data_IF_114057130588
#
_entry.id   IF_114057130588
#
_cell.length_a   1.000
_cell.length_b   1.000
_cell.length_c   1.000
_cell.angle_alpha   90.00
_cell.angle_beta   90.00
_cell.angle_gamma   90.00
#
_symmetry.space_group_name_H-M   'P 1'
#
loop_
_entity.id
_entity.type
_entity.pdbx_description
1 polymer ?
#
# COMPACT_ATOMS: atom_id res chain seq x y z
N UNK A 1 -16.86 -7.52 35.82
CA UNK A 1 -16.40 -8.46 35.38
C UNK A 1 -15.51 -7.20 34.11
N UNK A 2 -14.51 -6.43 34.73
CA UNK A 2 -13.67 -5.94 33.57
C UNK A 2 -12.21 -6.81 32.92
N UNK A 3 -11.91 -6.84 31.54
CA UNK A 3 -11.22 -7.23 31.18
C UNK A 3 -10.16 -6.53 31.30
N UNK A 4 -8.88 -6.99 31.98
CA UNK A 4 -7.71 -5.99 32.13
C UNK A 4 -7.22 -5.62 30.95
N UNK A 5 -6.42 -3.90 31.13
CA UNK A 5 -6.00 -3.51 30.20
C UNK A 5 -4.79 -4.32 29.27
N UNK A 6 -4.60 -5.65 29.17
CA UNK A 6 -3.57 -6.53 28.43
C UNK A 6 -2.14 -5.73 28.20
N UNK A 7 -1.97 -6.34 27.19
CA UNK A 7 -0.73 -5.78 26.62
C UNK A 7 -0.43 -4.96 25.33
N UNK A 8 -1.80 -4.90 25.26
CA UNK A 8 -2.72 -4.27 23.77
C UNK A 8 -2.60 -2.33 23.88
N UNK A 9 -2.50 -2.35 22.49
CA UNK A 9 -2.41 -1.08 22.49
C UNK A 9 -4.15 -0.46 22.18
N UNK A 10 -4.56 1.16 22.92
CA UNK A 10 -5.29 1.76 22.95
C UNK A 10 -5.83 1.85 21.76
N UNK A 11 -7.11 1.89 20.73
CA UNK A 11 -6.58 2.76 19.55
C UNK A 11 -7.81 3.06 19.60
N UNK A 12 -7.61 4.55 19.44
CA UNK A 12 -9.51 5.58 19.80
C UNK A 12 -9.60 6.03 18.55
N UNK A 13 -10.71 5.83 18.08
CA UNK A 13 -11.99 6.10 16.70
C UNK A 13 -12.53 7.01 17.05
N UNK A 14 -12.27 8.42 16.13
CA UNK A 14 -13.25 10.08 16.40
C UNK A 14 -13.53 10.58 17.51
N UNK A 15 -12.99 10.88 18.64
CA UNK A 15 -13.14 10.75 19.64
C UNK A 15 -14.36 11.97 20.20
N UNK A 16 -15.44 11.94 20.50
CA UNK A 16 -16.06 12.89 21.10
C UNK A 16 -15.41 13.82 21.89
N UNK A 17 -15.19 13.30 23.03
CA UNK A 17 -13.57 13.82 23.87
C UNK A 17 -12.49 13.53 24.27
N UNK A 18 -11.59 13.97 24.23
CA UNK A 18 -10.25 14.13 24.46
C UNK A 18 -9.70 13.27 25.50
N UNK A 19 -10.42 13.26 26.62
CA UNK A 19 -9.22 12.36 27.58
C UNK A 19 -10.31 11.59 28.47
N UNK A 20 -11.81 10.79 27.94
CA UNK A 20 -12.53 9.84 27.85
C UNK A 20 -13.37 9.47 27.10
N UNK A 21 -13.02 9.28 25.79
CA UNK A 21 -13.42 8.55 24.31
C UNK A 21 -13.82 7.14 25.24
N UNK A 22 -15.24 6.80 24.22
CA UNK A 22 -15.55 5.54 24.74
C UNK A 22 -15.33 4.80 23.55
N UNK A 23 -15.40 5.50 21.99
CA UNK A 23 -14.97 4.65 21.20
C UNK A 23 -13.83 4.38 20.93
N UNK A 24 -13.24 3.51 21.44
CA UNK A 24 -11.74 3.07 21.52
C UNK A 24 -11.79 1.47 21.65
N UNK A 25 -11.09 1.02 21.04
CA UNK A 25 -10.65 -0.74 20.95
C UNK A 25 -9.58 -1.07 21.45
N UNK A 26 -9.21 -2.22 22.05
CA UNK A 26 -7.82 -2.91 22.48
C UNK A 26 -7.18 -3.70 21.32
N UNK A 27 -6.31 -3.44 21.13
CA UNK A 27 -5.83 -4.95 19.94
C UNK A 27 -5.03 -5.52 21.18
N UNK A 28 -5.28 -6.86 20.93
CA UNK A 28 -5.21 -8.10 21.45
C UNK A 28 -3.86 -8.90 21.13
N UNK A 29 -3.25 -9.39 21.64
CA UNK A 29 -1.75 -10.35 21.15
C UNK A 29 -2.33 -11.30 21.56
N UNK A 30 -3.12 -11.85 21.65
CA UNK A 30 -3.88 -13.37 21.84
C UNK A 30 -3.88 -13.85 20.58
N UNK A 31 -3.68 -15.23 20.45
CA UNK A 31 -3.82 -15.67 18.99
C UNK A 31 -5.23 -15.40 18.24
N UNK A 32 -6.04 -15.24 19.11
CA UNK A 32 -7.61 -15.64 18.95
C UNK A 32 -8.02 -13.94 19.13
N UNK A 33 -7.31 -12.90 19.23
CA UNK A 33 -7.08 -11.87 19.64
C UNK A 33 -7.16 -11.02 18.76
N UNK A 34 -8.05 -9.57 18.38
CA UNK A 34 -8.65 -9.14 17.23
C UNK A 34 -7.30 -7.89 17.16
N UNK A 35 -6.94 -7.79 16.13
CA UNK A 35 -5.71 -6.36 15.58
C UNK A 35 -6.04 -5.92 14.36
N UNK A 36 -5.21 -4.73 14.17
CA UNK A 36 -5.24 -4.62 12.79
C UNK A 36 -4.02 -4.64 12.41
N UNK A 37 -4.26 -4.74 10.78
CA UNK A 37 -3.44 -5.03 9.90
C UNK A 37 -3.50 -3.57 9.04
N UNK A 38 -2.24 -3.28 8.59
CA UNK A 38 -1.99 -1.98 7.59
C UNK A 38 -2.69 -2.05 6.17
N UNK A 39 -3.54 -0.93 5.56
CA UNK A 39 -3.63 -1.99 4.31
C UNK A 39 -3.36 -0.16 3.55
N UNK A 40 -2.22 -0.44 2.65
CA UNK A 40 -1.68 0.22 1.65
C UNK A 40 -2.83 0.41 0.82
N UNK A 41 -2.91 -1.15 0.03
CA UNK A 41 -3.91 -1.37 -1.21
C UNK A 41 -4.81 -1.63 -1.17
N UNK A 42 -5.83 -1.46 -1.63
CA UNK A 42 -7.39 -1.88 -1.90
C UNK A 42 -7.74 -2.29 -3.43
N UNK A 43 -8.81 -3.28 -3.28
CA UNK A 43 -9.51 -3.18 -4.89
C UNK A 43 -10.03 -2.17 -5.42
N UNK A 44 -9.70 -1.56 -6.75
CA UNK A 44 -10.21 -0.84 -7.47
C UNK A 44 -9.30 0.65 -7.85
N UNK A 45 -7.99 0.30 -7.00
CA UNK A 45 -7.25 0.91 -6.93
C UNK A 45 -6.08 1.17 -8.11
N UNK A 46 -5.85 2.30 -9.16
CA UNK A 46 -5.61 2.61 -10.51
C UNK A 46 -3.99 3.08 -10.06
N UNK A 47 -3.22 2.03 -10.80
CA UNK A 47 -2.10 2.64 -10.95
C UNK A 47 -1.19 2.59 -12.69
N UNK A 48 -0.57 4.05 -12.93
CA UNK A 48 0.22 3.92 -14.37
C UNK A 48 1.46 3.00 -13.99
N UNK A 49 2.17 2.07 -14.78
CA UNK A 49 3.30 1.46 -14.37
C UNK A 49 4.68 1.92 -15.78
N UNK A 50 5.28 2.02 -14.81
CA UNK A 50 6.79 2.75 -15.54
C UNK A 50 7.72 1.68 -15.50
N UNK A 51 8.81 1.88 -16.31
CA UNK A 51 10.16 1.91 -16.05
C UNK A 51 10.94 2.84 -16.50
N UNK A 52 11.42 3.58 -15.44
CA UNK A 52 12.46 4.60 -15.66
C UNK A 52 11.32 5.75 -15.68
N UNK A 53 11.61 6.17 -16.76
CA UNK A 53 10.44 7.25 -17.69
C UNK A 53 9.83 7.05 -18.17
N UNK A 54 9.72 5.80 -19.03
CA UNK A 54 9.07 5.29 -20.12
C UNK A 54 7.46 4.87 -19.30
N UNK A 55 6.62 5.15 -19.86
CA UNK A 55 5.33 4.72 -19.56
C UNK A 55 4.59 3.49 -20.02
N UNK A 56 4.62 2.28 -19.57
CA UNK A 56 4.02 0.60 -19.55
C UNK A 56 2.77 0.71 -20.20
N UNK A 57 1.95 1.08 -18.97
CA UNK A 57 0.64 0.40 -19.14
C UNK A 57 -0.03 1.47 -17.64
N UNK A 58 -0.87 0.60 -17.30
CA UNK A 58 -2.11 0.92 -16.71
C UNK A 58 -2.37 -0.15 -15.73
N UNK A 59 -2.45 -0.57 -14.20
CA UNK A 59 -2.52 -1.47 -13.66
C UNK A 59 -3.78 -1.41 -12.29
N UNK A 60 -5.48 -1.89 -12.38
CA UNK A 60 -6.33 -2.09 -11.59
C UNK A 60 -6.26 -2.94 -10.78
N UNK A 61 -6.42 -2.64 -9.34
CA UNK A 61 -6.29 -3.45 -8.36
C UNK A 61 -7.64 -4.17 -8.58
N UNK A 62 -7.06 -5.96 -8.68
CA UNK A 62 -8.45 -6.54 -8.78
C UNK A 62 -8.67 -7.27 -7.27
N UNK A 63 -7.60 -7.38 -6.72
CA UNK A 63 -7.82 -8.35 -4.72
C UNK A 63 -6.61 -7.82 -4.27
N UNK A 64 -6.54 -7.29 -3.31
CA UNK A 64 -5.59 -7.37 -2.35
C UNK A 64 -5.78 -8.23 -1.11
N UNK A 65 -6.35 -8.97 -0.83
CA UNK A 65 -6.56 -9.35 0.55
C UNK A 65 -5.91 -10.14 1.41
N UNK A 66 -4.52 -10.35 0.74
CA UNK A 66 -3.37 -10.78 1.09
C UNK A 66 -3.20 -10.29 2.13
N UNK A 67 -2.54 -10.74 3.27
CA UNK A 67 -1.87 -9.54 4.38
C UNK A 67 -1.26 -8.67 3.98
N UNK A 68 -1.20 -7.41 4.65
CA UNK A 68 -0.10 -6.85 4.23
C UNK A 68 0.74 -6.57 5.27
N UNK A 69 2.10 -6.54 4.71
CA UNK A 69 2.96 -6.08 6.19
C UNK A 69 4.20 -5.05 6.08
N UNK A 70 4.10 -4.25 7.05
CA UNK A 70 4.81 -3.16 7.46
C UNK A 70 6.68 -3.54 7.78
N UNK A 71 7.42 -3.59 6.60
CA UNK A 71 8.78 -3.75 6.55
C UNK A 71 8.98 -2.51 7.19
N UNK A 72 9.31 -1.59 7.21
CA UNK A 72 9.96 -0.50 7.59
C UNK A 72 8.71 1.28 7.71
N UNK A 73 9.40 1.57 8.69
CA UNK A 73 9.42 3.07 8.62
C UNK A 73 10.06 4.10 8.94
N UNK A 74 10.03 5.36 8.40
CA UNK A 74 10.97 6.38 8.32
C UNK A 74 10.07 7.75 8.98
N UNK A 75 10.71 8.54 9.51
CA UNK A 75 10.18 9.73 10.08
C UNK A 75 11.20 10.87 9.63
N UNK A 76 10.71 11.85 8.61
CA UNK A 76 11.75 12.80 8.25
C UNK A 76 11.14 13.71 9.16
N UNK A 77 11.93 14.74 9.61
CA UNK A 77 11.83 16.42 10.34
C UNK A 77 11.95 17.39 9.50
N UNK A 78 11.03 18.23 9.05
CA UNK A 78 12.01 19.49 8.41
C UNK A 78 12.25 20.29 8.94
N UNK A 79 12.68 21.72 8.55
CA UNK A 79 13.07 22.64 9.30
C UNK A 79 12.79 23.48 9.96
N UNK A 80 11.07 23.09 10.00
CA UNK A 80 10.27 23.77 10.80
C UNK A 80 9.42 22.90 12.16
N UNK A 81 10.44 21.64 12.51
CA UNK A 81 10.25 20.29 13.35
C UNK A 81 8.46 19.75 12.91
N UNK A 82 8.43 19.82 11.72
CA UNK A 82 7.12 19.22 11.10
C UNK A 82 7.60 17.93 10.35
N UNK A 83 6.53 16.85 11.06
CA UNK A 83 6.89 15.60 10.80
C UNK A 83 6.09 15.03 9.97
N UNK A 84 6.96 14.55 8.59
CA UNK A 84 6.74 13.28 7.82
C UNK A 84 6.81 11.84 8.10
N UNK A 85 5.81 11.12 7.98
CA UNK A 85 5.88 9.70 8.35
C UNK A 85 5.61 8.99 6.91
N UNK A 86 7.07 8.34 6.75
CA UNK A 86 6.63 7.64 5.65
C UNK A 86 6.79 5.71 6.14
N UNK A 87 5.99 5.00 5.71
CA UNK A 87 5.83 3.27 5.44
C UNK A 87 6.32 2.57 4.43
N UNK A 88 7.02 1.56 4.43
CA UNK A 88 7.14 0.53 3.22
C UNK A 88 6.22 -0.69 3.86
N UNK A 89 5.34 -0.99 3.16
CA UNK A 89 4.56 -2.10 3.47
C UNK A 89 4.33 -2.74 2.26
N UNK A 90 4.83 -4.05 2.23
CA UNK A 90 4.91 -5.72 1.90
C UNK A 90 3.41 -5.75 1.17
N UNK A 91 3.41 -6.11 -0.07
CA UNK A 91 1.94 -6.09 -1.27
C UNK A 91 1.98 -7.30 -1.55
N UNK A 92 0.55 -8.06 -1.84
CA UNK A 92 0.14 -8.98 -2.63
C UNK A 92 -0.87 -8.66 -3.14
N UNK A 93 -1.18 -8.87 -4.56
CA UNK A 93 -2.30 -8.43 -5.00
C UNK A 93 -2.43 -8.65 -6.55
N UNK A 94 -3.40 -9.25 -6.96
CA UNK A 94 -4.09 -9.39 -8.15
C UNK A 94 -4.47 -8.09 -8.88
N UNK A 95 -3.93 -8.02 -9.83
CA UNK A 95 -3.89 -6.48 -10.92
C UNK A 95 -4.98 -7.34 -12.38
N UNK A 96 -5.59 -6.76 -13.13
CA UNK A 96 -5.97 -6.35 -14.22
C UNK A 96 -4.60 -5.53 -15.02
N UNK A 97 -4.13 -5.67 -15.67
CA UNK A 97 -3.14 -4.85 -16.64
C UNK A 97 -3.24 -4.54 -18.03
N UNK A 98 -3.50 -3.56 -18.64
CA UNK A 98 -3.37 -3.35 -19.85
C UNK A 98 -1.94 -2.57 -20.36
N UNK A 99 -1.25 -3.27 -21.54
CA UNK A 99 -0.07 -2.50 -21.67
C UNK A 99 -0.42 -1.80 -22.79
N UNK A 100 0.16 -0.13 -23.16
CA UNK A 100 0.31 0.84 -24.10
C UNK A 100 0.62 -0.21 -25.22
N UNK A 101 0.50 -1.00 -26.15
CA UNK A 101 0.99 -1.29 -27.33
C UNK A 101 0.61 -0.42 -28.27
N UNK A 102 1.38 -0.15 -29.35
CA UNK A 102 1.32 0.68 -30.63
C UNK A 102 0.63 -0.07 -31.85
N UNK A 103 -0.03 -0.71 -31.61
CA UNK A 103 -0.77 -1.82 -32.67
C UNK A 103 -2.11 -2.52 -32.36
N UNK A 104 -3.02 -2.66 -30.99
CA UNK A 104 -3.35 -2.70 -30.53
C UNK A 104 -4.34 -1.55 -30.21
N UNK A 105 -5.70 -1.79 -31.03
CA UNK A 105 -7.05 -0.47 -30.62
C UNK A 105 -7.90 -0.97 -29.80
N UNK A 106 -7.69 -2.22 -29.10
CA UNK A 106 -8.53 -2.22 -27.76
C UNK A 106 -7.54 -3.21 -26.81
N UNK A 107 -6.20 -2.73 -26.44
CA UNK A 107 -5.75 -3.54 -25.13
C UNK A 107 -6.24 -4.65 -24.50
N UNK A 108 -6.56 -5.80 -24.22
CA UNK A 108 -6.81 -6.62 -23.58
C UNK A 108 -5.99 -6.95 -22.14
N UNK A 109 -7.21 -6.65 -20.94
CA UNK A 109 -6.32 -6.46 -19.85
C UNK A 109 -5.97 -7.66 -18.93
N UNK A 110 -4.58 -8.08 -19.01
CA UNK A 110 -3.95 -9.23 -18.21
C UNK A 110 -4.09 -9.42 -17.19
N UNK A 111 -4.68 -10.42 -16.41
CA UNK A 111 -4.75 -10.83 -14.98
C UNK A 111 -3.04 -11.61 -14.77
N UNK A 112 -2.39 -10.45 -13.59
CA UNK A 112 -1.24 -10.65 -13.17
C UNK A 112 -1.33 -10.85 -11.12
N UNK A 113 -0.76 -11.43 -10.77
CA UNK A 113 0.38 -11.61 -9.45
C UNK A 113 1.12 -10.71 -9.33
N UNK A 114 1.31 -9.63 -8.70
CA UNK A 114 2.10 -8.63 -8.12
C UNK A 114 2.50 -8.55 -6.75
N UNK A 115 3.89 -8.68 -6.37
CA UNK A 115 3.92 -8.70 -4.91
C UNK A 115 5.36 -7.28 -5.08
N UNK A 116 5.12 -6.37 -4.03
CA UNK A 116 6.02 -5.41 -4.01
C UNK A 116 6.02 -4.83 -2.81
N UNK A 117 6.78 -3.59 -2.63
CA UNK A 117 6.63 -2.48 -1.36
C UNK A 117 5.86 -1.32 -1.54
N UNK A 118 4.71 -1.00 -1.23
CA UNK A 118 4.08 0.09 -1.37
C UNK A 118 4.73 1.05 -0.74
N UNK A 119 5.01 2.33 -1.29
CA UNK A 119 5.70 3.47 -0.14
C UNK A 119 4.69 3.95 -0.21
N UNK A 120 4.13 4.72 1.42
CA UNK A 120 2.83 4.99 1.84
C UNK A 120 3.63 6.33 2.83
N UNK A 121 3.35 7.40 2.58
CA UNK A 121 3.42 9.05 3.31
C UNK A 121 2.12 9.42 3.94
N UNK A 122 2.50 9.98 5.35
CA UNK A 122 1.48 11.49 6.00
C UNK A 122 2.28 12.72 6.37
N UNK A 123 1.92 13.65 5.53
CA UNK A 123 2.72 14.65 5.95
C UNK A 123 2.24 14.89 6.75
N UNK A 124 2.56 16.03 7.42
CA UNK A 124 2.51 17.14 8.15
C UNK A 124 1.03 17.92 8.24
N UNK A 125 -0.11 18.23 7.02
CA UNK A 125 -1.09 18.75 7.03
C UNK A 125 -1.68 17.73 6.69
N UNK A 126 -1.28 16.66 6.27
CA UNK A 126 -2.33 15.40 5.32
C UNK A 126 -3.52 15.07 6.70
N UNK A 127 -4.76 14.94 6.49
CA UNK A 127 -5.90 13.73 7.44
C UNK A 127 -5.40 12.19 7.15
N UNK A 128 -4.74 11.86 6.06
CA UNK A 128 -4.57 11.03 6.19
C UNK A 128 -3.40 10.34 5.45
N UNK A 129 -2.45 9.09 5.37
CA UNK A 129 -1.21 9.07 4.22
C UNK A 129 -2.07 8.11 2.94
N UNK A 130 -1.14 8.56 2.13
CA UNK A 130 -1.11 8.50 0.95
C UNK A 130 -0.64 7.35 0.12
N UNK A 131 -0.40 6.43 -0.49
CA UNK A 131 -0.01 5.97 -1.29
C UNK A 131 1.25 6.58 -2.63
N UNK A 132 2.61 6.83 -1.73
CA UNK A 132 3.16 7.95 -3.32
C UNK A 132 3.60 6.99 -4.53
N UNK A 133 3.91 5.96 -4.10
CA UNK A 133 4.22 4.80 -5.44
C UNK A 133 4.57 2.78 -4.74
N UNK A 134 4.38 1.95 -5.96
CA UNK A 134 5.05 0.70 -5.29
C UNK A 134 6.35 0.71 -6.06
N UNK A 135 7.14 -0.14 -5.00
CA UNK A 135 8.53 -0.63 -6.26
C UNK A 135 8.52 -1.74 -5.44
N UNK A 136 10.14 -2.30 -6.03
CA UNK A 136 10.77 -3.31 -5.92
C UNK A 136 9.20 -4.61 -6.64
N UNK A 137 8.80 -4.62 -7.65
CA UNK A 137 7.92 -4.99 -8.29
C UNK A 137 8.11 -6.50 -8.77
N UNK A 138 7.50 -7.62 -8.03
CA UNK A 138 7.68 -9.26 -8.71
C UNK A 138 6.73 -9.28 -9.20
N UNK A 139 6.62 -10.11 -10.62
CA UNK A 139 5.75 -10.90 -11.18
C UNK A 139 5.76 -12.13 -11.24
N UNK A 140 4.71 -12.71 -10.95
CA UNK A 140 4.40 -14.58 -11.21
C UNK A 140 4.78 -15.11 -12.78
N UNK A 141 4.15 -14.52 -13.62
CA UNK A 141 4.20 -14.56 -15.49
C UNK A 141 5.28 -14.23 -16.28
N UNK A 142 5.24 -15.11 -17.35
CA UNK A 142 6.00 -15.08 -18.45
C UNK A 142 6.35 -13.77 -19.04
N UNK A 143 5.62 -12.75 -19.16
CA UNK A 143 5.77 -11.44 -19.36
C UNK A 143 7.21 -10.55 -17.82
N UNK A 144 7.38 -11.58 -17.47
CA UNK A 144 9.13 -11.05 -16.76
C UNK A 144 10.06 -10.95 -18.35
N UNK A 145 10.15 -11.35 -19.18
CA UNK A 145 10.72 -11.19 -20.23
C UNK A 145 10.70 -9.77 -20.68
N UNK A 146 9.20 -9.39 -21.08
CA UNK A 146 8.84 -8.49 -21.92
C UNK A 146 9.39 -7.18 -21.30
N UNK A 147 9.03 -7.30 -19.86
CA UNK A 147 10.41 -6.04 -18.68
C UNK A 147 11.47 -6.41 -18.57
N UNK A 148 12.26 -7.51 -18.86
CA UNK A 148 13.50 -8.01 -18.76
C UNK A 148 14.15 -6.58 -19.17
N UNK A 149 14.11 -6.80 -20.95
CA UNK A 149 15.21 -5.41 -21.31
C UNK A 149 15.45 -4.66 -21.09
N UNK A 150 14.87 -3.74 -20.15
CA UNK A 150 15.23 -2.41 -19.40
C UNK A 150 15.94 -2.78 -18.32
N UNK A 151 16.75 -2.69 -17.90
CA UNK A 151 17.47 -2.57 -16.67
C UNK A 151 17.17 -1.84 -15.48
N UNK A 152 15.94 -0.71 -15.54
CA UNK A 152 15.46 -0.25 -14.94
C UNK A 152 14.38 -0.64 -14.11
N UNK A 153 13.96 -0.65 -12.74
CA UNK A 153 13.17 -0.96 -12.03
C UNK A 153 12.00 -0.78 -12.09
N UNK A 154 10.59 -1.95 -12.32
CA UNK A 154 9.25 -1.24 -12.95
C UNK A 154 8.33 -0.33 -11.14
N UNK A 155 8.00 0.78 -11.18
CA UNK A 155 7.68 1.27 -10.59
C UNK A 155 5.81 1.65 -10.55
N UNK A 156 5.00 1.37 -9.93
CA UNK A 156 3.58 1.20 -9.80
C UNK A 156 2.89 2.54 -9.66
N UNK A 157 2.71 3.92 -9.98
CA UNK A 157 2.04 5.52 -9.76
C UNK A 157 1.23 5.69 -9.21
N UNK A 158 0.29 6.15 -8.14
CA UNK A 158 -0.95 5.81 -8.15
C UNK A 158 -1.22 7.23 -8.94
N UNK A 159 -2.45 7.11 -9.69
CA UNK A 159 -3.63 7.67 -10.36
C UNK A 159 -4.58 8.61 -9.34
#
# INVERSE_FOLDING_TARGET
MSVGMGYGKRITFAPDVLNAPENFFWSDSHPDGLGFEPSAVRAGMNFEVHAGELRLGEANVFRADTPQKEEKQKIDVDTKGRKTITKYIHIDMVCHVVMDTRYDETPEPHIMHISGTAVVAKGPTDAEAKILRIENIGLDSQLNILFSTQWDQLVFSPV
#
